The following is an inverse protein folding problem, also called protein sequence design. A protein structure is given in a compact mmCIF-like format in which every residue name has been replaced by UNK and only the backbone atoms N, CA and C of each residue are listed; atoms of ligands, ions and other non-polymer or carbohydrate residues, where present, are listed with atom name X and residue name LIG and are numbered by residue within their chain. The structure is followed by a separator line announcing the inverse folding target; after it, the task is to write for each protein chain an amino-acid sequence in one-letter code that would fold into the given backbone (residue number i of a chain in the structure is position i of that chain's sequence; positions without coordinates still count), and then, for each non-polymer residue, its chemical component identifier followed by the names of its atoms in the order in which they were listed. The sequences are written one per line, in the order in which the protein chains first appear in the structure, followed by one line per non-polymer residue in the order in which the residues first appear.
data_IF_407481832190
#
_entry.id   IF_407481832190
#
_cell.length_a   1.000
_cell.length_b   1.000
_cell.length_c   1.000
_cell.angle_alpha   90.00
_cell.angle_beta   90.00
_cell.angle_gamma   90.00
#
_symmetry.space_group_name_H-M   'P 1'
#
loop_
_entity.id
_entity.type
_entity.pdbx_description
1 polymer ?
#
# COMPACT_ATOMS: atom_id res chain seq x y z
N UNK A 1 -27.54 -19.98 -1.65
CA UNK A 1 -26.12 -19.71 -0.27
C UNK A 1 -25.06 -19.36 -1.43
N UNK A 2 -24.81 -18.38 -0.94
CA UNK A 2 -23.22 -18.42 -1.77
C UNK A 2 -22.41 -19.50 -1.76
N UNK A 3 -22.14 -19.36 -2.91
CA UNK A 3 -21.14 -20.58 -3.28
C UNK A 3 -19.44 -20.23 -2.19
N UNK A 4 -18.81 -21.32 -1.79
CA UNK A 4 -17.92 -21.28 -0.57
C UNK A 4 -16.63 -20.96 -1.56
N UNK A 5 -15.97 -19.46 -1.87
CA UNK A 5 -15.21 -20.00 -2.92
C UNK A 5 -13.59 -20.45 -2.26
N UNK A 6 -13.00 -21.16 -3.40
CA UNK A 6 -11.67 -21.87 -2.83
C UNK A 6 -10.30 -20.70 -2.37
N UNK A 7 -9.73 -21.16 -1.70
CA UNK A 7 -8.20 -20.27 -1.29
C UNK A 7 -7.64 -19.88 -2.13
N UNK A 8 -7.60 -20.54 -3.67
CA UNK A 8 -7.11 -19.89 -5.08
C UNK A 8 -7.57 -19.29 -5.84
N UNK A 9 -9.35 -19.50 -5.68
CA UNK A 9 -9.89 -18.18 -6.26
C UNK A 9 -10.09 -16.68 -5.61
N UNK A 10 -10.07 -17.14 -4.33
CA UNK A 10 -9.69 -15.64 -3.54
C UNK A 10 -8.58 -15.50 -3.99
N UNK A 11 -7.23 -15.71 -4.40
CA UNK A 11 -6.39 -15.52 -4.78
C UNK A 11 -6.07 -14.74 -6.34
N UNK A 12 -6.98 -15.14 -7.15
CA UNK A 12 -7.93 -14.99 -8.07
C UNK A 12 -8.36 -13.54 -8.44
N UNK A 13 -9.33 -13.78 -7.59
CA UNK A 13 -10.12 -12.12 -7.20
C UNK A 13 -9.64 -11.25 -6.52
N UNK A 14 -8.15 -11.44 -5.97
CA UNK A 14 -7.40 -10.72 -5.44
C UNK A 14 -6.74 -10.24 -6.59
N UNK A 15 -6.44 -10.37 -7.43
CA UNK A 15 -5.31 -10.15 -8.53
C UNK A 15 -6.09 -9.73 -9.90
N UNK A 16 -7.41 -9.73 -10.01
CA UNK A 16 -8.44 -9.48 -11.17
C UNK A 16 -8.08 -7.97 -11.49
N UNK A 17 -7.69 -7.88 -12.79
CA UNK A 17 -7.42 -6.56 -12.87
C UNK A 17 -8.49 -5.34 -13.20
N UNK A 18 -9.68 -5.41 -13.07
CA UNK A 18 -11.11 -4.85 -12.26
C UNK A 18 -10.92 -4.46 -11.04
N UNK A 19 -10.45 -4.88 -10.47
CA UNK A 19 -10.30 -5.37 -8.67
C UNK A 19 -9.90 -3.54 -8.01
N UNK A 20 -10.72 -3.01 -7.60
CA UNK A 20 -10.68 -1.82 -7.27
C UNK A 20 -9.80 -1.54 -5.95
N UNK A 21 -8.99 -0.57 -6.57
CA UNK A 21 -7.33 0.07 -5.83
C UNK A 21 -7.24 0.77 -5.33
N UNK A 22 -6.49 0.98 -4.57
CA UNK A 22 -6.35 2.20 -3.54
C UNK A 22 -6.79 4.06 -3.95
N UNK A 23 -6.76 4.60 -5.25
CA UNK A 23 -7.00 5.31 -5.73
C UNK A 23 -8.67 5.54 -5.85
N UNK A 24 -9.27 4.22 -6.14
CA UNK A 24 -10.69 4.28 -6.27
C UNK A 24 -11.90 4.54 -5.09
N UNK A 25 -11.12 4.15 -4.11
CA UNK A 25 -11.38 4.14 -2.59
C UNK A 25 -11.16 6.07 -1.84
N UNK A 26 -9.92 6.65 -2.32
CA UNK A 26 -9.88 8.10 -2.14
C UNK A 26 -10.56 8.64 -3.13
N UNK A 27 -10.77 8.55 -4.36
CA UNK A 27 -12.03 8.93 -5.03
C UNK A 27 -13.42 8.78 -4.68
N UNK A 28 -13.67 7.91 -3.92
CA UNK A 28 -15.20 7.79 -3.42
C UNK A 28 -15.62 7.97 -2.11
N UNK A 29 -14.43 7.86 -1.09
CA UNK A 29 -14.65 7.98 0.07
C UNK A 29 -14.28 9.12 0.68
N UNK A 30 -13.06 10.04 0.05
CA UNK A 30 -11.84 11.20 0.87
C UNK A 30 -12.83 12.53 -0.46
N UNK A 31 -13.01 13.16 0.64
CA UNK A 31 -14.36 14.63 0.25
C UNK A 31 -12.54 15.36 0.33
N UNK A 32 -12.47 16.50 -0.67
CA UNK A 32 -11.08 17.42 -0.97
C UNK A 32 -10.14 17.19 -0.73
N UNK A 33 -9.82 15.65 -1.80
CA UNK A 33 -8.55 15.30 -1.90
C UNK A 33 -7.75 16.20 -2.77
N UNK A 34 -6.24 16.35 -1.66
CA UNK A 34 -5.23 16.55 -2.32
C UNK A 34 -3.80 16.48 -2.54
N UNK A 35 -3.78 15.63 -3.55
CA UNK A 35 -2.64 14.39 -3.62
C UNK A 35 -1.27 15.63 -3.32
N UNK A 36 -0.17 14.62 -2.88
CA UNK A 36 0.85 15.36 -2.18
C UNK A 36 2.09 14.59 -2.58
N UNK A 37 2.88 15.14 -3.60
CA UNK A 37 4.08 14.74 -3.97
C UNK A 37 5.20 14.45 -3.50
N UNK A 38 5.99 13.14 -3.72
CA UNK A 38 7.70 13.39 -3.88
C UNK A 38 8.09 12.90 -2.02
N UNK A 39 9.01 12.59 -1.68
CA UNK A 39 10.19 11.43 -0.63
C UNK A 39 10.83 13.04 -0.19
N UNK A 40 11.49 13.70 -0.56
CA UNK A 40 12.29 15.14 -0.31
C UNK A 40 13.37 14.76 -0.58
N UNK A 41 13.63 13.75 -1.03
CA UNK A 41 15.40 12.80 -1.22
C UNK A 41 15.74 12.54 -2.34
N UNK A 42 14.71 11.60 -3.29
CA UNK A 42 15.25 11.20 -4.47
C UNK A 42 13.92 11.23 -5.37
N UNK A 43 12.88 10.96 -5.40
CA UNK A 43 11.97 10.88 -6.56
C UNK A 43 10.38 11.00 -5.75
N UNK A 44 9.83 11.24 -6.25
CA UNK A 44 8.07 10.70 -6.43
C UNK A 44 7.58 9.85 -7.24
N UNK A 45 7.66 8.71 -6.15
CA UNK A 45 7.02 7.37 -6.54
C UNK A 45 6.06 7.17 -7.03
N UNK A 46 5.09 6.50 -8.75
CA UNK A 46 3.99 6.67 -8.87
C UNK A 46 3.00 5.66 -8.27
N UNK A 47 4.10 4.62 -7.79
CA UNK A 47 3.38 3.50 -7.52
C UNK A 47 2.11 3.59 -5.86
N UNK A 48 2.87 4.89 -4.87
CA UNK A 48 2.05 5.42 -3.64
C UNK A 48 1.36 6.86 -4.06
N UNK A 49 0.18 6.99 -4.24
CA UNK A 49 -0.75 7.65 -3.80
C UNK A 49 -1.10 8.06 -2.78
N UNK A 50 -0.64 9.49 -2.18
CA UNK A 50 -0.75 9.86 -0.74
C UNK A 50 -1.42 11.44 -1.22
N UNK A 51 -2.22 11.42 0.17
CA UNK A 51 -2.28 13.00 0.26
C UNK A 51 -3.46 13.16 1.48
N UNK A 52 -4.01 14.51 1.76
CA UNK A 52 -4.91 15.23 2.77
C UNK A 52 -6.05 15.05 1.97
N UNK A 53 -7.06 14.50 2.78
CA UNK A 53 -8.33 15.47 2.60
C UNK A 53 -9.92 15.05 3.82
N UNK A 54 -10.89 14.73 3.57
CA UNK A 54 -11.62 14.49 4.88
C UNK A 54 -12.59 13.19 4.36
N UNK A 55 -12.66 12.32 5.68
CA UNK A 55 -13.41 11.79 5.67
C UNK A 55 -14.50 12.05 6.73
N UNK A 56 -15.74 11.95 6.58
CA UNK A 56 -17.04 12.37 7.22
C UNK A 56 -16.55 13.69 7.92
N UNK A 57 -16.13 14.86 7.30
CA UNK A 57 -15.90 15.65 8.07
C UNK A 57 -14.69 15.93 8.48
N UNK A 58 -14.03 14.21 8.89
CA UNK A 58 -12.51 14.26 9.40
C UNK A 58 -11.34 14.68 8.96
N UNK A 59 -9.99 15.62 9.19
CA UNK A 59 -9.23 15.62 8.40
C UNK A 59 -8.38 14.61 8.61
N UNK A 60 -7.70 13.74 7.16
CA UNK A 60 -7.16 13.02 7.40
C UNK A 60 -5.86 12.75 6.44
N UNK A 61 -4.75 12.35 6.64
CA UNK A 61 -3.92 11.72 5.81
C UNK A 61 -4.03 10.61 4.74
N UNK A 62 -4.28 10.08 3.78
CA UNK A 62 -4.72 8.66 3.34
C UNK A 62 -3.11 8.21 2.21
N UNK A 63 -2.70 7.42 2.92
CA UNK A 63 -1.68 6.84 1.47
C UNK A 63 -2.28 5.40 0.91
N UNK A 64 -2.23 5.32 -0.56
CA UNK A 64 -2.48 4.00 -1.38
C UNK A 64 -1.48 3.21 -1.96
N UNK A 65 -1.38 1.99 -2.21
CA UNK A 65 -0.86 1.66 -2.86
C UNK A 65 -1.60 1.21 -4.50
N UNK A 66 -1.09 1.84 -5.42
CA UNK A 66 -1.86 2.08 -6.57
C UNK A 66 -0.98 1.00 -7.54
N UNK A 67 -1.70 0.54 -8.31
CA UNK A 67 -1.48 -0.32 -10.04
C UNK A 67 -1.56 0.18 -11.07
N UNK A 68 -2.60 1.15 -11.20
CA UNK A 68 -3.33 1.68 -12.28
C UNK A 68 -4.19 0.86 -13.21
N UNK A 69 -5.25 0.81 -14.25
CA UNK A 69 -6.07 0.64 -14.12
C UNK A 69 -5.92 0.04 -15.72
N UNK A 70 -4.92 0.54 -17.00
CA UNK A 70 -4.00 1.10 -17.41
C UNK A 70 -3.32 0.17 -18.17
N UNK A 71 -2.73 -0.98 -18.82
CA UNK A 71 -0.79 -1.26 -19.31
C UNK A 71 -0.23 0.30 -19.24
N UNK A 72 -0.67 1.48 -19.37
CA UNK A 72 0.37 2.43 -19.45
C UNK A 72 0.58 2.87 -17.73
N UNK A 73 -0.59 3.28 -17.39
CA UNK A 73 -0.24 3.39 -16.03
C UNK A 73 0.19 2.33 -15.15
N UNK A 74 -0.25 0.83 -15.19
CA UNK A 74 0.44 0.11 -14.34
C UNK A 74 2.17 0.49 -14.82
N UNK A 75 2.75 0.33 -15.84
CA UNK A 75 4.36 0.70 -16.33
C UNK A 75 4.58 1.72 -15.34
N UNK A 76 4.19 3.19 -15.46
CA UNK A 76 4.29 3.72 -14.88
C UNK A 76 4.55 3.88 -13.69
N UNK A 77 3.69 2.95 -12.90
CA UNK A 77 2.95 2.75 -11.12
C UNK A 77 3.70 1.15 -11.06
N UNK A 78 4.84 0.97 -11.78
CA UNK A 78 5.43 -0.23 -11.51
C UNK A 78 4.09 -1.03 -10.66
N UNK A 79 3.31 -1.71 -11.64
CA UNK A 79 2.21 -2.27 -11.45
C UNK A 79 2.41 -2.74 -9.53
N UNK A 80 1.93 -1.58 -8.92
CA UNK A 80 1.56 -1.08 -7.62
C UNK A 80 2.70 -1.48 -6.62
N UNK A 81 4.28 -1.84 -6.85
CA UNK A 81 4.94 -2.00 -6.06
C UNK A 81 5.68 -1.45 -5.90
N UNK A 82 5.77 -0.90 -4.70
CA UNK A 82 6.71 0.67 -4.20
C UNK A 82 8.12 0.74 -4.64
N UNK A 83 9.08 1.54 -5.01
CA UNK A 83 10.90 1.80 -4.96
C UNK A 83 10.78 2.48 -3.65
N UNK A 84 11.96 2.36 -3.39
CA UNK A 84 11.90 2.98 -1.87
C UNK A 84 11.74 4.48 -1.76
N UNK A 85 11.83 5.43 -2.59
CA UNK A 85 11.65 6.70 -2.39
C UNK A 85 9.64 6.67 -2.18
N UNK A 86 8.48 5.52 -2.42
CA UNK A 86 7.82 5.75 -2.11
C UNK A 86 7.42 5.75 -0.70
N UNK A 87 8.18 4.64 -0.12
CA UNK A 87 7.96 4.35 1.28
C UNK A 87 8.55 5.64 1.91
N UNK A 88 9.45 6.50 1.76
CA UNK A 88 9.87 7.65 2.20
C UNK A 88 8.68 8.80 2.30
N UNK A 89 8.32 8.61 0.80
CA UNK A 89 7.11 9.54 0.82
C UNK A 89 5.98 9.19 1.98
N UNK A 90 5.40 7.93 1.82
CA UNK A 90 4.91 7.68 2.71
C UNK A 90 4.85 7.41 4.26
N UNK A 91 5.88 7.94 4.33
CA UNK A 91 6.72 8.05 5.95
C UNK A 91 7.01 9.41 6.05
N UNK A 92 6.91 10.19 5.48
CA UNK A 92 7.09 11.63 5.39
C UNK A 92 5.75 12.53 5.88
N UNK A 93 4.62 11.79 4.73
CA UNK A 93 3.48 12.50 5.06
C UNK A 93 2.57 11.42 6.31
N UNK A 94 2.79 10.62 6.40
CA UNK A 94 3.09 9.84 8.03
C UNK A 94 2.94 10.39 9.11
N UNK A 95 4.62 11.14 9.24
CA UNK A 95 5.03 12.40 10.19
C UNK A 95 4.08 13.58 10.12
N UNK A 96 3.58 14.28 8.71
CA UNK A 96 3.01 15.02 8.80
C UNK A 96 1.42 15.08 9.42
N UNK A 97 1.42 14.09 9.26
CA UNK A 97 -0.03 13.32 9.85
C UNK A 97 0.02 13.82 11.29
N UNK A 98 1.25 12.79 12.10
CA UNK A 98 0.98 13.11 13.43
C UNK A 98 1.01 14.19 13.95
N UNK A 99 1.82 14.94 13.42
CA UNK A 99 2.24 16.81 13.13
C UNK A 99 1.26 17.77 13.67
N UNK A 100 0.28 17.25 13.06
CA UNK A 100 -1.29 17.86 12.75
C UNK A 100 -2.07 16.96 13.54
N UNK A 101 -2.15 15.85 14.01
CA UNK A 101 -2.94 15.17 14.83
C UNK A 101 -4.10 14.40 13.33
N UNK A 102 -3.91 14.48 12.70
CA UNK A 102 -4.57 13.50 11.66
C UNK A 102 -4.44 12.23 11.72
N UNK A 103 -6.07 11.60 11.91
CA UNK A 103 -5.89 9.85 11.65
C UNK A 103 -4.78 9.60 10.14
N UNK A 104 -4.63 8.41 9.86
CA UNK A 104 -3.91 7.75 8.69
C UNK A 104 -4.40 7.02 8.29
N UNK A 105 -4.99 6.87 7.11
CA UNK A 105 -5.47 5.52 6.59
C UNK A 105 -4.86 5.02 5.32
N UNK A 106 -4.21 3.70 5.43
CA UNK A 106 -3.40 3.33 4.20
C UNK A 106 -4.34 1.96 3.68
N UNK A 107 -4.39 2.05 2.43
CA UNK A 107 -4.82 1.35 1.28
C UNK A 107 -3.82 0.22 0.74
N UNK A 108 -3.79 -1.15 1.00
CA UNK A 108 -2.67 -2.08 1.06
C UNK A 108 -3.21 -2.89 -0.72
N UNK A 109 -2.67 -2.19 -1.50
CA UNK A 109 -3.01 -3.19 -2.73
C UNK A 109 -1.54 -3.65 -3.67
N UNK A 110 -0.80 -4.65 -3.48
CA UNK A 110 0.31 -4.82 -3.74
C UNK A 110 0.88 -6.18 -3.94
N UNK A 111 1.72 -6.80 -4.59
CA UNK A 111 2.15 -7.93 -4.50
C UNK A 111 3.31 -7.98 -3.98
N UNK A 112 3.94 -6.57 -3.89
CA UNK A 112 5.03 -6.88 -3.01
C UNK A 112 6.05 -5.36 -3.14
N UNK A 113 7.27 -5.48 -2.53
CA UNK A 113 7.98 -4.48 -2.49
C UNK A 113 8.58 -4.24 -4.70
N UNK A 114 8.79 -3.42 -4.53
CA UNK A 114 9.83 -3.55 -6.34
C UNK A 114 11.09 -3.67 -6.36
N UNK A 115 10.82 -4.99 -7.15
CA UNK A 115 12.08 -5.99 -7.06
C UNK A 115 13.60 -5.93 -7.96
N UNK A 116 14.21 -4.47 -8.18
CA UNK A 116 15.26 -3.89 -8.72
C UNK A 116 16.75 -3.47 -8.28
N UNK A 117 16.99 -3.82 -9.49
CA UNK A 117 18.76 -3.58 -8.75
C UNK A 117 18.66 -1.87 -8.38
N UNK A 118 18.35 -0.60 -8.98
CA UNK A 118 18.09 0.02 -8.54
C UNK A 118 17.40 0.41 -7.27
N UNK A 119 16.11 -0.40 -6.82
CA UNK A 119 15.76 -0.60 -5.66
C UNK A 119 16.70 -0.67 -4.60
N UNK A 120 17.43 -1.64 -4.64
CA UNK A 120 18.28 -1.97 -3.63
C UNK A 120 19.43 -0.84 -3.38
N UNK A 121 19.63 -0.55 -4.74
CA UNK A 121 20.89 0.87 -4.51
C UNK A 121 20.53 2.01 -3.34
N UNK A 122 19.21 2.30 -3.73
CA UNK A 122 18.56 3.11 -3.00
C UNK A 122 17.70 2.64 -1.53
N UNK A 123 18.36 1.29 -1.48
CA UNK A 123 17.56 1.06 0.46
C UNK A 123 16.80 0.80 0.61
N UNK A 124 16.32 -0.71 -0.51
CA UNK A 124 14.47 -1.09 -0.28
C UNK A 124 14.55 -1.27 1.18
N UNK A 125 14.98 -2.66 0.86
CA UNK A 125 15.13 -3.18 3.02
C UNK A 125 15.22 -1.94 4.31
N UNK A 126 16.06 -0.68 3.58
CA UNK A 126 15.96 0.47 4.72
C UNK A 126 14.77 1.02 5.04
N UNK A 127 14.09 1.51 3.39
CA UNK A 127 13.40 2.36 3.38
C UNK A 127 12.08 1.66 3.76
N UNK A 128 12.18 0.23 4.09
CA UNK A 128 10.65 -0.60 4.95
C UNK A 128 10.52 -0.65 6.56
N UNK A 129 12.12 -0.97 6.65
CA UNK A 129 12.16 -1.02 7.77
C UNK A 129 12.47 0.09 8.77
N UNK A 130 12.54 1.14 8.31
CA UNK A 130 12.33 2.88 9.03
C UNK A 130 10.84 3.14 8.94
N UNK A 131 9.87 2.43 7.71
CA UNK A 131 8.34 2.81 7.96
C UNK A 131 8.16 1.72 8.92
N UNK A 132 8.75 0.86 9.14
CA UNK A 132 8.03 0.02 10.08
C UNK A 132 8.43 0.45 11.87
N UNK A 133 9.81 1.10 12.00
CA UNK A 133 10.20 0.87 13.05
C UNK A 133 9.36 3.00 13.13
N UNK A 134 8.75 3.42 12.73
CA UNK A 134 8.87 4.82 13.04
C UNK A 134 6.76 4.82 13.19
N UNK A 135 6.37 4.20 12.40
CA UNK A 135 5.05 3.87 12.44
C UNK A 135 4.70 2.92 13.90
N UNK A 136 5.21 1.92 14.33
CA UNK A 136 5.02 1.66 16.07
C UNK A 136 5.21 2.79 16.92
N UNK A 137 6.10 3.69 16.88
CA UNK A 137 5.99 5.16 17.90
C UNK A 137 5.02 6.26 17.62
N UNK A 138 4.22 6.08 16.32
CA UNK A 138 3.50 7.61 15.95
C UNK A 138 2.30 7.21 16.76
N UNK A 139 1.48 8.86 17.24
CA UNK A 139 1.00 9.03 18.14
C UNK A 139 -0.53 9.62 17.47
N UNK A 140 -0.69 9.35 16.88
CA UNK A 140 -2.02 9.05 15.81
C UNK A 140 -2.47 7.89 15.44
N UNK A 141 -3.98 8.07 15.29
CA UNK A 141 -4.64 6.25 15.01
C UNK A 141 -4.38 6.00 13.42
N UNK A 142 -3.71 4.73 13.05
CA UNK A 142 -3.27 4.59 11.96
C UNK A 142 -4.36 2.97 11.48
N UNK A 143 -5.43 3.32 10.05
CA UNK A 143 -6.13 2.23 10.04
C UNK A 143 -5.46 1.85 8.79
N UNK A 144 -5.30 0.66 8.79
CA UNK A 144 -4.86 0.05 7.26
C UNK A 144 -5.65 -1.17 6.56
N UNK A 145 -5.83 -0.94 5.56
CA UNK A 145 -6.81 -1.83 4.60
C UNK A 145 -6.15 -2.50 3.66
N UNK A 146 -6.17 -3.68 3.84
CA UNK A 146 -5.75 -4.65 2.53
C UNK A 146 -6.94 -4.56 1.72
N UNK A 147 -6.82 -4.04 0.73
CA UNK A 147 -7.95 -3.68 -0.99
C UNK A 147 -7.58 -4.94 -1.75
N UNK A 148 -6.37 -5.26 -1.92
CA UNK A 148 -6.22 -6.44 -3.19
C UNK A 148 -4.72 -7.27 -2.60
N UNK A 149 -4.13 -7.40 -3.43
CA UNK A 149 -2.74 -8.55 -2.36
C UNK A 149 -2.12 -7.35 -1.63
N UNK A 150 -1.86 -8.26 -0.57
CA UNK A 150 -0.79 -7.73 0.70
C UNK A 150 0.65 -8.52 0.65
N UNK A 151 1.24 -8.12 -0.17
CA UNK A 151 2.81 -8.99 -0.47
C UNK A 151 4.11 -8.60 0.61
N UNK A 152 4.22 -9.68 1.30
CA UNK A 152 5.40 -9.57 2.12
C UNK A 152 5.41 -8.19 2.98
N UNK A 153 7.04 -7.95 3.14
CA UNK A 153 7.52 -6.38 3.23
C UNK A 153 6.86 -4.86 2.82
N UNK A 154 6.89 -5.19 1.48
CA UNK A 154 5.95 -4.34 0.60
C UNK A 154 4.98 -3.94 1.47
N UNK A 155 3.78 -4.82 1.60
CA UNK A 155 2.89 -4.51 2.18
C UNK A 155 2.59 -4.05 3.64
N UNK A 156 3.51 -4.56 4.40
CA UNK A 156 3.75 -4.12 5.70
C UNK A 156 4.52 -2.96 5.96
N UNK A 157 5.22 -2.56 5.30
CA UNK A 157 5.60 -1.27 5.27
C UNK A 157 4.65 -0.20 5.54
N UNK A 158 3.26 -0.39 5.07
CA UNK A 158 2.10 0.41 5.38
C UNK A 158 1.44 -0.13 6.08
N UNK A 159 1.41 -1.41 6.75
CA UNK A 159 0.66 -2.48 7.78
C UNK A 159 0.67 -2.51 9.23
N UNK A 160 1.62 -1.57 10.10
CA UNK A 160 1.65 -1.54 11.09
C UNK A 160 0.65 -0.41 11.47
N UNK A 161 -0.54 -0.83 12.17
CA UNK A 161 -1.70 -0.16 12.32
C UNK A 161 -2.29 -0.42 13.67
N UNK A 162 -3.50 0.54 14.24
CA UNK A 162 -4.24 -0.10 14.70
C UNK A 162 -4.96 -0.52 14.88
N UNK A 163 -5.51 -0.67 14.16
CA UNK A 163 -6.79 -1.14 12.84
C UNK A 163 -6.12 -1.42 11.80
N UNK A 164 -6.10 -3.20 11.46
CA UNK A 164 -6.59 -3.85 10.47
C UNK A 164 -7.55 -4.38 9.79
N UNK A 165 -7.95 -3.65 8.79
CA UNK A 165 -9.35 -4.38 7.86
C UNK A 165 -9.11 -5.49 6.53
N UNK A 166 -9.51 -6.36 6.30
CA UNK A 166 -9.15 -7.15 5.19
C UNK A 166 -10.61 -7.51 4.36
N UNK A 167 -10.66 -6.82 3.27
CA UNK A 167 -11.21 -6.96 2.31
C UNK A 167 -11.83 -8.60 1.53
N UNK A 168 -13.16 -9.26 1.83
CA UNK A 168 -13.22 -10.88 2.29
C UNK A 168 -12.44 -11.38 0.88
N UNK A 169 -12.09 -10.61 0.27
CA UNK A 169 -11.42 -11.76 -1.08
C UNK A 169 -9.98 -10.84 -1.06
N UNK A 170 -9.51 -10.02 -0.44
CA UNK A 170 -8.21 -9.84 -0.42
C UNK A 170 -7.15 -11.05 0.16
N UNK A 171 -6.06 -11.17 -0.10
CA UNK A 171 -4.68 -11.99 0.48
C UNK A 171 -3.56 -11.38 0.90
N UNK A 172 -3.09 -11.88 2.38
CA UNK A 172 -1.94 -11.09 2.81
C UNK A 172 -1.07 -12.64 3.68
N UNK A 173 0.04 -12.18 2.31
CA UNK A 173 1.31 -13.36 2.70
C UNK A 173 2.90 -13.13 2.92
N UNK A 174 3.67 -13.66 3.33
CA UNK A 174 4.94 -13.56 3.52
C UNK A 174 5.75 -13.66 2.23
N UNK A 175 5.02 -14.77 1.41
CA UNK A 175 5.58 -14.81 -0.07
C UNK A 175 4.54 -15.28 -0.93
N UNK A 176 4.81 -15.25 -2.05
CA UNK A 176 3.71 -15.37 -3.42
C UNK A 176 3.68 -16.94 -3.00
N UNK A 177 2.13 -17.17 -3.54
CA UNK A 177 1.83 -18.39 -3.73
C UNK A 177 3.18 -19.24 -4.25
N UNK A 178 3.10 -18.61 -5.77
CA UNK A 178 4.03 -19.31 -6.58
C UNK A 178 5.71 -19.19 -6.52
N UNK A 179 6.03 -18.37 -5.51
CA UNK A 179 7.70 -18.07 -4.82
C UNK A 179 7.35 -19.26 -3.69
N UNK A 180 6.54 -19.75 -3.04
CA UNK A 180 6.06 -20.61 -2.24
C UNK A 180 6.17 -21.93 -2.41
N UNK A 181 5.84 -22.47 -3.82
CA UNK A 181 5.79 -23.46 -4.70
C UNK A 181 7.16 -23.99 -5.24
N UNK A 182 7.63 -22.69 -5.20
CA UNK A 182 8.85 -23.19 -6.54
C UNK A 182 9.73 -23.55 -5.56
N UNK A 183 10.05 -22.93 -4.16
CA UNK A 183 10.99 -23.26 -2.63
C UNK A 183 10.61 -24.91 -2.38
N UNK A 184 9.21 -24.80 -2.00
CA UNK A 184 8.81 -26.21 -1.08
C UNK A 184 8.61 -27.48 -1.61
N UNK A 185 8.21 -27.52 -3.08
CA UNK A 185 7.53 -28.27 -3.98
C UNK A 185 8.17 -28.32 -5.67
N UNK A 186 8.91 -27.69 -5.88
CA UNK A 186 10.14 -28.07 -6.84
C UNK A 186 9.59 -29.88 -7.92
#
# INVERSE_FOLDING_TARGET
MAETKTAYERVQAARNGKRPMGSYYIEHMIDDFVELHGDRRFGDDAAIVAGIGTLNRIPVTVIAMERGDTIEERMKRNFGCPEPEGYRKALRLMKEAEKFRRPIICFIGSSGAYCGIEAEERGQGLAIAENLYEMMGMKTPIISVVVGEGGSGGALALGVCDTAIMLENAVYSVISPEGCASILWK
#
